data_IF_758619833626
#
_entry.id   IF_758619833626
#
_cell.length_a   1.000
_cell.length_b   1.000
_cell.length_c   1.000
_cell.angle_alpha   90.00
_cell.angle_beta   90.00
_cell.angle_gamma   90.00
#
_symmetry.space_group_name_H-M   'P 1'
#
loop_
_entity.id
_entity.type
_entity.pdbx_description
1 polymer ?
#
# COMPACT_ATOMS: atom_id res chain seq x y z
N UNK A 1 16.55 -8.62 10.64
CA UNK A 1 16.67 -6.94 10.77
C UNK A 1 15.61 -6.25 12.26
N UNK A 2 15.90 -5.60 12.53
CA UNK A 2 15.09 -5.17 13.90
C UNK A 2 14.59 -4.13 13.16
N UNK A 3 12.58 -4.07 14.28
CA UNK A 3 12.23 -3.54 14.11
C UNK A 3 12.62 -2.35 14.38
N UNK A 4 12.69 -1.12 13.04
CA UNK A 4 12.53 0.60 14.02
C UNK A 4 11.44 0.51 14.85
N UNK A 5 11.58 0.26 15.99
CA UNK A 5 10.49 0.34 17.01
C UNK A 5 10.49 2.22 17.01
N UNK A 6 11.72 2.54 17.20
CA UNK A 6 12.00 4.37 16.74
C UNK A 6 12.99 4.27 15.77
N UNK A 7 12.48 5.72 15.37
CA UNK A 7 12.74 6.32 14.13
C UNK A 7 13.80 7.25 15.01
N UNK A 8 15.03 7.78 14.96
CA UNK A 8 15.84 9.41 15.06
C UNK A 8 15.77 9.66 13.72
N UNK A 9 15.14 10.92 13.51
CA UNK A 9 14.89 11.59 12.21
C UNK A 9 16.56 12.73 12.45
N UNK A 10 16.72 12.59 13.28
CA UNK A 10 18.21 13.90 13.39
C UNK A 10 18.75 13.63 15.03
N UNK A 11 19.60 14.03 15.07
CA UNK A 11 20.28 14.00 16.14
C UNK A 11 19.80 15.10 17.64
N UNK A 12 18.84 15.64 16.85
CA UNK A 12 18.32 16.67 18.05
C UNK A 12 16.59 16.21 17.30
N UNK A 13 16.22 15.56 16.71
CA UNK A 13 14.81 15.11 16.12
C UNK A 13 14.13 13.96 17.27
N UNK A 14 12.54 14.38 17.44
CA UNK A 14 12.08 13.28 18.73
C UNK A 14 11.69 12.23 18.20
N UNK A 15 12.08 11.10 18.80
CA UNK A 15 12.20 9.54 18.05
C UNK A 15 10.84 9.62 17.72
N UNK A 16 10.38 8.60 16.20
CA UNK A 16 9.05 8.25 16.01
C UNK A 16 8.77 6.65 16.43
N UNK A 17 7.91 6.63 17.46
CA UNK A 17 7.75 5.35 17.45
C UNK A 17 6.39 4.44 16.63
N UNK A 18 6.91 3.67 15.81
CA UNK A 18 6.13 3.45 14.50
C UNK A 18 4.92 2.42 14.79
N UNK A 19 5.96 1.23 15.91
CA UNK A 19 4.68 0.15 16.19
C UNK A 19 5.10 0.55 17.86
N UNK A 20 5.67 0.97 18.40
CA UNK A 20 5.71 0.48 20.13
C UNK A 20 4.38 0.48 20.60
N UNK A 21 3.38 1.27 20.64
CA UNK A 21 2.05 1.62 21.42
C UNK A 21 1.41 0.58 21.19
N UNK A 22 1.50 -0.45 19.54
CA UNK A 22 0.57 -1.79 19.43
C UNK A 22 1.26 -2.49 19.89
N UNK A 23 2.65 -3.04 19.72
CA UNK A 23 3.57 -4.02 20.55
C UNK A 23 3.48 -3.90 21.86
N UNK A 24 3.43 -2.63 22.54
CA UNK A 24 3.29 -2.70 24.17
C UNK A 24 1.72 -3.19 24.52
N UNK A 25 0.28 -2.46 23.66
CA UNK A 25 -0.62 -2.97 23.71
C UNK A 25 -0.71 -5.18 23.65
N UNK A 26 -0.32 -5.25 22.87
CA UNK A 26 -0.20 -6.77 22.57
C UNK A 26 0.81 -7.52 23.81
N UNK A 27 1.58 -7.08 24.29
CA UNK A 27 2.69 -7.48 25.39
C UNK A 27 1.74 -7.08 26.52
N UNK A 28 1.62 -6.40 27.03
CA UNK A 28 0.89 -5.88 28.06
C UNK A 28 -0.37 -6.12 28.56
N UNK A 29 -1.67 -5.96 27.84
CA UNK A 29 -2.85 -6.48 28.21
C UNK A 29 -3.37 -7.31 27.19
N UNK A 30 -2.91 -8.31 26.16
CA UNK A 30 -3.09 -9.09 25.34
C UNK A 30 -2.26 -10.21 25.67
N UNK A 31 -1.13 -10.08 26.75
CA UNK A 31 -0.55 -11.31 27.47
C UNK A 31 0.18 -12.13 26.36
N UNK A 32 0.63 -11.04 25.04
CA UNK A 32 1.55 -11.67 23.96
C UNK A 32 2.79 -11.97 24.47
N UNK A 33 4.11 -12.74 24.57
CA UNK A 33 5.12 -12.95 24.71
C UNK A 33 5.98 -12.72 22.99
N UNK A 34 7.30 -12.35 23.16
CA UNK A 34 7.62 -12.42 21.80
C UNK A 34 8.31 -13.35 21.44
N UNK A 35 7.90 -14.04 20.02
CA UNK A 35 8.52 -15.07 19.50
C UNK A 35 9.81 -14.88 18.44
N UNK A 36 10.64 -15.91 18.62
CA UNK A 36 11.83 -15.76 17.70
C UNK A 36 11.24 -17.12 16.58
N UNK A 37 11.48 -16.56 15.33
CA UNK A 37 11.53 -17.21 13.93
C UNK A 37 12.27 -18.41 13.63
N UNK A 38 13.43 -18.40 14.11
CA UNK A 38 14.63 -18.83 14.14
C UNK A 38 14.44 -20.22 15.06
N UNK A 39 14.48 -19.84 16.67
CA UNK A 39 14.57 -20.95 17.67
C UNK A 39 13.07 -20.56 18.61
N UNK A 40 11.68 -21.37 17.87
CA UNK A 40 11.03 -20.54 18.76
C UNK A 40 10.88 -21.63 20.13
N UNK A 41 10.15 -21.70 21.07
CA UNK A 41 10.07 -22.05 22.45
C UNK A 41 9.13 -23.12 22.14
N UNK A 42 9.49 -24.26 22.80
CA UNK A 42 8.14 -25.38 22.97
C UNK A 42 6.82 -24.91 23.23
N UNK A 43 6.79 -24.17 23.19
CA UNK A 43 5.54 -23.15 23.83
C UNK A 43 4.80 -22.30 22.85
N UNK A 44 5.64 -21.84 21.74
CA UNK A 44 5.61 -20.83 21.23
C UNK A 44 4.49 -20.61 20.09
N UNK A 45 3.28 -21.68 20.40
CA UNK A 45 2.27 -21.74 19.53
C UNK A 45 0.66 -21.03 20.34
N UNK A 46 1.61 -20.59 21.29
CA UNK A 46 0.73 -20.08 22.59
C UNK A 46 0.94 -18.87 22.76
N UNK A 47 0.05 -17.79 23.06
CA UNK A 47 -0.03 -16.48 23.60
C UNK A 47 1.93 -15.55 22.85
N UNK A 48 2.37 -15.97 21.79
CA UNK A 48 3.13 -15.44 21.26
C UNK A 48 3.15 -14.69 19.68
N UNK A 49 3.81 -13.67 20.06
CA UNK A 49 3.91 -12.85 18.80
C UNK A 49 4.91 -12.84 17.99
N UNK A 50 4.81 -12.82 16.89
CA UNK A 50 5.98 -13.04 16.00
C UNK A 50 5.99 -11.99 14.68
N UNK A 51 6.97 -11.25 15.02
CA UNK A 51 7.03 -10.01 14.02
C UNK A 51 8.56 -10.45 12.56
N UNK A 52 7.15 -10.33 11.86
CA UNK A 52 8.11 -10.03 10.48
C UNK A 52 8.19 -9.07 9.82
N UNK A 53 9.36 -8.31 9.96
CA UNK A 53 9.83 -7.49 9.05
C UNK A 53 10.06 -8.22 7.85
N UNK A 54 10.20 -6.89 6.47
CA UNK A 54 10.48 -7.32 5.33
C UNK A 54 11.14 -6.16 4.63
N UNK A 55 12.13 -6.17 3.58
CA UNK A 55 12.37 -5.50 2.87
C UNK A 55 11.40 -4.78 2.30
N UNK A 56 10.18 -3.30 2.32
CA UNK A 56 9.47 -2.84 1.80
C UNK A 56 9.40 -2.14 0.40
N UNK A 57 10.91 -2.02 0.11
CA UNK A 57 11.36 -1.76 -1.68
C UNK A 57 10.73 -2.86 -2.49
N UNK A 58 10.92 -3.75 -1.79
CA UNK A 58 10.63 -5.45 -3.04
C UNK A 58 9.30 -5.74 -3.31
N UNK A 59 9.27 -6.32 -4.38
CA UNK A 59 7.64 -7.04 -4.77
C UNK A 59 7.07 -7.24 -4.21
N UNK A 60 5.92 -6.86 -3.33
CA UNK A 60 4.72 -7.85 -2.65
C UNK A 60 4.69 -8.98 -2.68
N UNK A 61 4.84 -9.26 -3.90
CA UNK A 61 4.41 -11.15 -4.17
C UNK A 61 5.26 -11.91 -3.48
N UNK A 62 7.06 -11.39 -3.76
CA UNK A 62 8.41 -11.90 -3.29
C UNK A 62 7.59 -12.40 -1.73
N UNK A 63 7.23 -10.89 -0.59
CA UNK A 63 7.28 -10.67 0.76
C UNK A 63 6.00 -11.70 0.79
N UNK A 64 5.07 -12.02 0.43
CA UNK A 64 3.93 -12.55 0.78
C UNK A 64 4.08 -14.05 0.56
N UNK A 65 5.30 -14.45 -0.26
CA UNK A 65 5.60 -15.98 -0.39
C UNK A 65 6.70 -16.00 0.58
N UNK A 66 7.28 -15.35 0.88
CA UNK A 66 8.44 -15.62 2.24
C UNK A 66 7.84 -15.41 3.53
N UNK A 67 6.65 -14.55 3.81
CA UNK A 67 5.82 -14.66 4.67
C UNK A 67 4.84 -16.03 4.96
N UNK A 68 4.44 -17.01 3.82
CA UNK A 68 4.02 -18.30 3.67
C UNK A 68 5.37 -19.11 4.10
N UNK A 69 6.43 -19.37 3.32
CA UNK A 69 7.35 -19.99 3.82
C UNK A 69 7.92 -19.84 5.28
N UNK A 70 7.95 -18.24 5.95
CA UNK A 70 8.16 -18.91 7.51
C UNK A 70 7.08 -19.24 8.32
N UNK A 71 5.32 -18.69 8.13
CA UNK A 71 4.83 -19.43 8.59
C UNK A 71 4.61 -21.18 8.39
N UNK A 72 5.17 -21.67 7.47
CA UNK A 72 5.37 -22.88 7.13
C UNK A 72 6.25 -23.61 8.09
N UNK A 73 7.70 -23.11 7.98
CA UNK A 73 8.82 -23.63 8.50
C UNK A 73 8.24 -23.16 10.16
N UNK A 74 8.13 -22.27 10.74
CA UNK A 74 7.82 -22.10 11.86
C UNK A 74 6.59 -23.28 12.55
N UNK A 75 5.58 -23.81 11.80
CA UNK A 75 4.86 -24.86 12.15
C UNK A 75 5.49 -26.06 11.95
N UNK A 76 6.57 -26.34 11.57
CA UNK A 76 7.36 -27.30 12.04
C UNK A 76 7.81 -27.98 12.59
N UNK A 77 8.91 -26.25 13.01
CA UNK A 77 9.90 -26.34 14.14
C UNK A 77 8.81 -26.48 15.64
N UNK A 78 7.21 -25.62 15.38
CA UNK A 78 6.37 -26.06 16.59
C UNK A 78 6.15 -27.50 16.57
N UNK A 79 6.12 -28.51 15.91
CA UNK A 79 5.31 -30.11 15.38
C UNK A 79 3.71 -29.32 15.47
N UNK A 80 3.71 -28.33 15.31
CA UNK A 80 1.82 -27.62 15.21
C UNK A 80 1.25 -27.69 13.39
N UNK A 81 0.97 -29.04 12.84
CA UNK A 81 0.91 -28.55 11.32
C UNK A 81 -0.63 -28.03 10.78
N UNK A 82 -1.33 -28.19 12.15
CA UNK A 82 -2.46 -27.25 12.21
C UNK A 82 -2.49 -25.68 12.67
N UNK A 83 -1.51 -25.62 12.76
CA UNK A 83 -1.49 -23.94 13.69
C UNK A 83 -1.73 -22.67 12.79
N UNK A 84 -2.68 -22.15 12.60
CA UNK A 84 -3.31 -20.83 12.29
C UNK A 84 -2.73 -19.97 13.03
N UNK A 85 -2.15 -18.36 11.95
CA UNK A 85 -1.91 -17.17 12.73
C UNK A 85 -2.92 -16.06 12.47
N UNK A 86 -3.36 -15.23 14.17
CA UNK A 86 -3.60 -14.11 13.28
C UNK A 86 -2.98 -12.95 12.60
N UNK A 87 -3.20 -12.79 11.59
CA UNK A 87 -1.90 -11.55 11.37
C UNK A 87 -2.50 -10.03 11.56
N UNK A 88 -1.63 -9.43 12.20
CA UNK A 88 -2.19 -8.02 11.90
C UNK A 88 -0.84 -7.11 11.40
N UNK A 89 -1.07 -6.28 10.07
CA UNK A 89 -0.87 -5.72 9.06
C UNK A 89 -0.98 -4.35 9.04
N UNK A 90 0.04 -3.24 8.54
CA UNK A 90 -0.33 -1.85 8.57
C UNK A 90 -0.40 -1.62 7.44
N UNK A 91 -0.72 -0.56 6.71
CA UNK A 91 -0.77 -0.41 5.00
C UNK A 91 -0.39 -1.48 4.37
N UNK A 92 0.61 -1.10 3.01
CA UNK A 92 0.74 -2.06 2.70
C UNK A 92 0.81 -3.51 2.79
N UNK A 93 1.41 -3.79 4.35
CA UNK A 93 1.50 -5.25 4.94
C UNK A 93 -0.06 -6.53 4.57
N UNK A 94 -0.69 -5.59 4.87
CA UNK A 94 -2.53 -5.91 4.80
C UNK A 94 -2.39 -6.49 2.86
N UNK A 95 -1.88 -5.80 2.05
CA UNK A 95 -2.04 -6.32 0.97
C UNK A 95 -1.07 -7.88 0.33
N UNK A 96 -0.07 -7.64 1.18
CA UNK A 96 1.11 -8.90 1.40
C UNK A 96 -0.13 -9.95 2.05
N UNK A 97 -0.38 -9.67 3.52
CA UNK A 97 -1.22 -10.93 4.09
C UNK A 97 -2.35 -11.12 3.29
N UNK A 98 -3.39 -10.25 2.39
CA UNK A 98 -4.44 -11.00 1.84
C UNK A 98 -3.48 -11.74 0.57
N UNK A 99 -2.56 -11.42 -0.05
CA UNK A 99 -1.87 -11.90 -1.17
C UNK A 99 -1.79 -13.69 -0.64
N UNK A 100 -0.72 -13.35 0.62
CA UNK A 100 -0.18 -14.73 1.27
C UNK A 100 -1.43 -15.67 1.49
N UNK A 101 -2.53 -15.05 2.42
CA UNK A 101 -3.96 -16.08 2.05
C UNK A 101 -4.38 -16.79 1.02
N UNK A 102 -4.30 -15.70 -0.40
CA UNK A 102 -5.23 -16.24 -1.52
C UNK A 102 -4.69 -17.04 -2.17
N UNK A 103 -3.36 -16.74 -2.42
CA UNK A 103 -2.38 -17.26 -3.20
C UNK A 103 -0.84 -18.59 -2.69
N UNK A 104 -0.89 -18.49 -1.38
CA UNK A 104 0.22 -19.58 -0.86
C UNK A 104 1.92 -18.86 -1.12
N UNK A 105 2.42 -19.79 -1.48
CA UNK A 105 3.84 -19.45 -1.68
C UNK A 105 3.75 -19.53 -3.22
N UNK A 106 2.75 -19.43 -4.37
CA UNK A 106 2.39 -18.71 -5.81
C UNK A 106 3.18 -17.49 -5.97
N UNK A 107 3.65 -17.51 -7.16
CA UNK A 107 4.03 -16.49 -7.82
C UNK A 107 2.67 -15.87 -8.50
N UNK A 108 2.99 -14.69 -8.87
CA UNK A 108 1.86 -14.29 -9.77
C UNK A 108 1.69 -15.56 -11.18
N UNK A 109 0.41 -15.29 -11.69
CA UNK A 109 0.50 -15.95 -12.78
C UNK A 109 0.91 -16.05 -14.19
N UNK A 110 1.23 -16.97 -14.59
CA UNK A 110 2.04 -16.75 -15.91
C UNK A 110 1.10 -15.67 -17.29
N UNK A 111 1.63 -15.20 -17.96
CA UNK A 111 1.71 -13.77 -18.44
C UNK A 111 0.54 -14.50 -19.57
N UNK A 112 -0.91 -13.89 -19.53
CA UNK A 112 -1.79 -13.74 -20.21
C UNK A 112 -2.57 -15.16 -19.84
N UNK A 113 -2.68 -15.34 -18.55
CA UNK A 113 -3.50 -16.18 -17.67
C UNK A 113 -4.14 -15.24 -16.82
N UNK A 114 -5.37 -15.55 -16.51
CA UNK A 114 -6.10 -14.99 -15.67
C UNK A 114 -5.96 -15.50 -14.07
N UNK A 115 -5.57 -14.64 -12.85
CA UNK A 115 -5.37 -15.07 -11.31
C UNK A 115 -6.75 -15.91 -11.37
N UNK A 116 -6.58 -17.07 -10.50
CA UNK A 116 -7.24 -18.13 -9.80
C UNK A 116 -6.98 -18.48 -8.40
N UNK A 117 -8.03 -17.59 -7.80
CA UNK A 117 -7.75 -17.65 -6.07
C UNK A 117 -7.67 -19.55 -5.45
N UNK A 118 -6.86 -19.73 -5.08
CA UNK A 118 -6.60 -20.78 -4.49
C UNK A 118 -6.72 -21.23 -3.61
N UNK A 119 -6.91 -20.04 -2.18
CA UNK A 119 -6.46 -20.03 -0.98
C UNK A 119 -5.58 -20.54 -0.48
N UNK A 120 -4.16 -21.11 -0.99
CA UNK A 120 -3.70 -22.08 -0.68
C UNK A 120 -2.84 -21.91 1.30
N UNK A 121 -2.68 -20.56 1.24
CA UNK A 121 -2.18 -20.03 2.26
C UNK A 121 -3.11 -19.74 3.67
N UNK A 122 -4.54 -20.27 3.14
CA UNK A 122 -5.32 -20.15 4.15
C UNK A 122 -5.63 -21.06 5.31
N UNK A 123 -4.77 -22.29 5.20
CA UNK A 123 -4.87 -22.87 6.16
C UNK A 123 -3.66 -23.15 6.92
N UNK A 124 -2.93 -21.83 7.13
CA UNK A 124 -1.79 -21.01 7.82
C UNK A 124 -2.39 -19.93 9.09
N UNK A 125 -3.62 -19.02 8.13
CA UNK A 125 -3.76 -17.87 8.64
C UNK A 125 -5.43 -17.73 8.89
N UNK A 126 -5.51 -17.28 10.06
CA UNK A 126 -6.60 -17.20 10.98
C UNK A 126 -7.72 -16.20 10.47
N UNK A 127 -7.03 -15.18 10.88
CA UNK A 127 -7.86 -13.46 10.55
C UNK A 127 -6.63 -12.53 9.78
N UNK A 128 -6.70 -11.49 9.29
CA UNK A 128 -6.08 -10.80 8.98
C UNK A 128 -7.03 -9.00 8.98
N UNK A 129 -6.02 -8.40 10.37
CA UNK A 129 -6.29 -7.10 10.84
C UNK A 129 -5.22 -6.03 9.89
N UNK A 130 -6.04 -5.34 9.31
CA UNK A 130 -5.67 -4.16 8.30
C UNK A 130 -5.61 -2.70 8.98
N UNK A 131 -4.61 -2.08 8.96
CA UNK A 131 -4.68 -1.15 9.70
C UNK A 131 -4.27 -0.25 8.35
N UNK A 132 -4.77 1.16 8.29
CA UNK A 132 -4.98 1.85 6.67
C UNK A 132 -4.18 1.06 5.18
N UNK A 133 -4.74 -0.39 5.22
CA UNK A 133 -4.12 -1.31 3.98
C UNK A 133 -4.93 -0.22 2.99
N UNK A 134 -4.39 -0.13 1.70
CA UNK A 134 -4.92 0.24 0.69
C UNK A 134 -5.49 -0.65 -0.56
N UNK A 135 -6.78 -1.07 -0.15
CA UNK A 135 -6.57 -2.45 -0.70
C UNK A 135 -7.53 -1.61 -2.09
N UNK A 136 -7.97 -0.89 -2.64
CA UNK A 136 -7.52 -0.24 -3.95
C UNK A 136 -6.63 1.02 -4.41
N UNK A 137 -5.51 0.72 -3.89
CA UNK A 137 -4.24 1.05 -3.74
C UNK A 137 -4.44 2.63 -3.45
N UNK A 138 -3.43 3.73 -3.76
CA UNK A 138 -3.31 4.93 -3.48
C UNK A 138 -2.76 6.32 -3.82
N UNK A 139 -3.55 7.16 -4.58
CA UNK A 139 -3.11 8.36 -5.43
C UNK A 139 -1.95 8.77 -4.63
N UNK A 140 -1.69 8.87 -3.20
CA UNK A 140 -0.31 9.56 -2.55
C UNK A 140 0.72 7.99 -3.21
N UNK A 141 0.52 7.26 -3.82
CA UNK A 141 1.36 6.39 -4.38
C UNK A 141 2.09 7.54 -5.69
N UNK A 142 0.93 7.54 -6.50
CA UNK A 142 1.50 8.53 -7.85
C UNK A 142 2.03 9.54 -7.18
N UNK A 143 1.84 10.40 -5.94
CA UNK A 143 2.24 11.52 -5.90
C UNK A 143 3.70 11.11 -5.22
N UNK A 144 4.07 10.16 -4.58
CA UNK A 144 5.34 9.59 -4.15
C UNK A 144 6.38 9.53 -5.50
N UNK A 145 5.80 8.78 -6.47
CA UNK A 145 6.41 8.41 -7.87
C UNK A 145 6.68 10.20 -8.45
N UNK A 146 5.98 11.17 -8.63
CA UNK A 146 5.98 12.29 -8.81
C UNK A 146 7.11 13.12 -7.98
N UNK A 147 6.72 13.50 -6.70
CA UNK A 147 7.85 14.25 -6.05
C UNK A 147 8.55 13.71 -5.03
N UNK A 148 8.98 13.10 -4.81
CA UNK A 148 9.66 11.76 -3.84
C UNK A 148 8.89 11.85 -2.38
N UNK A 149 9.18 10.88 -1.29
CA UNK A 149 8.19 10.62 -0.08
C UNK A 149 8.29 12.38 0.73
N UNK A 150 6.45 12.18 1.29
CA UNK A 150 7.02 13.14 1.91
C UNK A 150 6.94 12.73 3.62
N UNK A 151 6.98 13.03 4.39
CA UNK A 151 6.68 12.83 6.24
C UNK A 151 5.42 13.65 6.50
N UNK A 152 4.69 14.03 5.53
CA UNK A 152 3.93 14.70 5.94
C UNK A 152 2.27 14.42 5.05
N UNK A 153 1.39 13.96 5.63
CA UNK A 153 0.12 13.80 4.85
C UNK A 153 -1.14 14.49 5.21
N UNK A 154 -1.76 14.56 4.41
CA UNK A 154 -2.93 15.20 4.00
C UNK A 154 -2.59 16.15 3.43
N UNK A 155 -3.54 17.56 3.46
CA UNK A 155 -2.80 18.47 2.76
C UNK A 155 -2.33 19.84 3.44
N UNK A 156 -1.27 19.04 4.27
CA UNK A 156 -0.52 20.12 5.01
C UNK A 156 0.87 19.71 3.45
N UNK A 157 1.70 20.93 3.94
CA UNK A 157 2.60 21.36 2.59
C UNK A 157 3.74 19.94 2.51
N UNK A 158 3.61 19.08 1.50
CA UNK A 158 4.92 18.44 1.21
C UNK A 158 6.38 18.94 1.75
N UNK A 159 6.94 18.66 2.67
CA UNK A 159 7.97 19.02 3.38
C UNK A 159 8.97 17.87 2.94
N UNK A 160 10.24 18.21 1.82
CA UNK A 160 11.52 17.69 1.67
C UNK A 160 12.40 17.55 2.70
N UNK A 161 12.41 17.59 4.01
CA UNK A 161 13.19 17.12 5.33
C UNK A 161 13.88 16.29 5.54
N UNK A 162 14.75 16.37 5.06
CA UNK A 162 16.24 15.00 4.99
C UNK A 162 16.44 14.35 3.89
N UNK A 163 17.22 14.09 3.05
CA UNK A 163 17.32 13.01 1.74
C UNK A 163 16.49 11.62 1.68
N UNK A 164 15.24 11.79 2.21
CA UNK A 164 14.81 10.40 2.42
C UNK A 164 13.34 9.87 1.51
N UNK A 165 13.94 9.28 0.57
CA UNK A 165 13.42 9.01 -0.51
C UNK A 165 12.98 9.70 -1.82
N UNK A 166 14.08 10.43 -2.67
CA UNK A 166 14.07 11.03 -4.05
C UNK A 166 13.33 10.38 -4.86
N UNK A 167 12.32 11.04 -5.90
CA UNK A 167 11.80 10.59 -6.91
C UNK A 167 12.70 9.77 -7.85
N UNK A 168 13.91 9.93 -8.18
CA UNK A 168 14.99 8.76 -8.77
C UNK A 168 15.09 7.32 -7.73
N UNK A 169 14.82 7.55 -6.19
CA UNK A 169 14.53 6.56 -5.80
C UNK A 169 13.79 5.57 -5.65
N UNK A 170 12.37 6.73 -5.65
CA UNK A 170 10.95 6.18 -5.33
C UNK A 170 10.59 4.89 -6.82
N UNK A 171 11.50 5.88 -8.02
CA UNK A 171 10.32 4.96 -9.18
C UNK A 171 11.84 3.36 -9.19
N UNK A 172 12.34 3.28 -8.35
CA UNK A 172 13.26 2.05 -8.49
C UNK A 172 12.46 1.00 -7.49
N UNK A 173 11.54 1.46 -6.87
CA UNK A 173 11.01 0.30 -5.99
C UNK A 173 9.80 -0.30 -6.32
N UNK A 174 9.74 -1.30 -7.01
CA UNK A 174 8.73 -2.12 -7.49
C UNK A 174 7.71 -1.94 -6.91
N UNK A 175 7.36 -2.13 -5.41
CA UNK A 175 6.05 -2.10 -4.20
C UNK A 175 5.25 -0.60 -4.29
N UNK A 176 6.07 0.57 -4.81
CA UNK A 176 5.41 1.70 -4.87
C UNK A 176 4.25 1.64 -6.07
N UNK A 177 4.72 0.79 -7.43
CA UNK A 177 3.84 0.82 -8.11
C UNK A 177 2.72 -0.66 -7.80
N UNK A 178 3.01 -0.87 -7.09
CA UNK A 178 2.34 -1.88 -6.44
C UNK A 178 1.14 -1.24 -5.39
N UNK A 179 1.06 0.13 -4.97
CA UNK A 179 0.53 0.66 -4.56
C UNK A 179 -0.21 1.68 -5.05
N UNK A 180 0.12 1.88 -6.23
CA UNK A 180 -0.94 2.50 -7.68
C UNK A 180 -2.05 2.32 -7.18
N UNK A 181 -3.11 3.28 -7.24
CA UNK A 181 -4.51 3.40 -7.48
C UNK A 181 -5.20 2.39 -8.84
N UNK A 182 -6.06 1.65 -8.64
CA UNK A 182 -6.86 0.63 -9.44
C UNK A 182 -8.09 0.51 -9.80
N UNK A 183 -8.62 0.06 -10.81
CA UNK A 183 -9.89 -0.32 -10.79
C UNK A 183 -10.78 0.67 -11.21
N UNK A 184 -11.69 1.01 -10.42
CA UNK A 184 -12.36 2.55 -10.49
C UNK A 184 -11.82 3.47 -9.05
N UNK A 185 -10.39 3.39 -8.06
CA UNK A 185 -10.11 4.14 -7.78
C UNK A 185 -9.00 4.88 -8.54
N UNK A 186 -8.59 4.22 -10.00
CA UNK A 186 -7.61 5.07 -10.43
C UNK A 186 -8.52 6.42 -11.29
N UNK A 187 -8.78 7.22 -10.56
CA UNK A 187 -9.17 7.96 -11.38
C UNK A 187 -8.66 9.73 -10.84
N UNK A 188 -8.73 10.27 -12.32
CA UNK A 188 -7.75 11.00 -12.72
C UNK A 188 -9.08 12.54 -12.98
N UNK A 189 -8.41 13.82 -12.86
CA UNK A 189 -9.56 15.06 -13.64
C UNK A 189 -9.02 15.84 -14.42
N UNK A 190 -9.60 16.40 -15.17
CA UNK A 190 -8.84 17.55 -16.66
C UNK A 190 -8.91 19.05 -15.36
N UNK A 191 -8.50 19.87 -15.98
CA UNK A 191 -8.45 21.22 -15.75
C UNK A 191 -10.16 22.24 -15.93
N UNK A 192 -11.09 21.31 -16.07
CA UNK A 192 -12.48 21.41 -16.02
C UNK A 192 -12.56 21.13 -14.94
N UNK A 193 -12.15 20.10 -14.40
CA UNK A 193 -12.56 18.92 -12.61
C UNK A 193 -13.50 18.16 -13.54
N UNK A 194 -13.28 18.18 -14.90
CA UNK A 194 -14.24 16.17 -15.09
C UNK A 194 -13.36 15.05 -15.17
N UNK A 195 -13.86 14.14 -14.81
CA UNK A 195 -13.17 12.52 -14.78
C UNK A 195 -12.55 12.78 -16.16
N UNK A 196 -11.55 11.92 -16.43
CA UNK A 196 -10.25 11.48 -17.37
C UNK A 196 -9.84 10.15 -16.56
N UNK A 197 -10.23 9.64 -18.11
CA UNK A 197 -9.48 8.12 -18.25
C UNK A 197 -8.16 7.90 -18.66
N UNK A 198 -7.21 7.53 -17.72
CA UNK A 198 -6.00 6.99 -18.25
C UNK A 198 -6.14 6.14 -17.14
N UNK A 199 -4.93 5.31 -18.33
CA UNK A 199 -4.47 3.80 -17.99
C UNK A 199 -3.13 3.99 -17.22
N UNK A 200 -2.85 3.72 -16.31
CA UNK A 200 -1.69 3.79 -14.95
C UNK A 200 -0.98 2.79 -15.58
N UNK A 201 -1.17 1.98 -16.40
CA UNK A 201 -0.25 0.45 -16.69
C UNK A 201 0.28 0.78 -17.62
N UNK A 202 0.07 1.50 -19.02
CA UNK A 202 0.24 1.99 -19.84
C UNK A 202 1.85 2.63 -20.11
N UNK A 203 2.82 2.49 -20.02
CA UNK A 203 4.37 3.20 -20.15
C UNK A 203 4.16 4.66 -21.34
N UNK A 204 3.61 4.55 -21.96
CA UNK A 204 3.25 5.54 -23.11
C UNK A 204 2.66 7.04 -22.13
N UNK A 205 1.20 6.45 -21.28
CA UNK A 205 0.62 7.20 -20.45
C UNK A 205 2.09 8.33 -19.55
N UNK A 206 2.89 7.37 -19.11
CA UNK A 206 4.10 7.52 -18.31
C UNK A 206 4.90 8.38 -18.94
N UNK A 207 4.92 8.56 -20.49
CA UNK A 207 6.26 9.17 -21.02
C UNK A 207 5.26 10.90 -21.71
N UNK A 208 3.71 10.16 -22.10
CA UNK A 208 3.29 11.91 -22.42
C UNK A 208 2.87 12.53 -20.59
N UNK A 209 2.28 11.99 -19.98
CA UNK A 209 2.53 13.11 -18.61
C UNK A 209 3.96 12.94 -17.64
N UNK A 210 4.76 12.35 -18.11
CA UNK A 210 5.90 13.28 -17.67
C UNK A 210 6.58 12.36 -16.23
N UNK A 211 5.53 11.58 -16.26
CA UNK A 211 5.06 10.82 -14.37
C UNK A 211 6.69 10.10 -13.86
N UNK A 212 7.46 10.04 -14.52
CA UNK A 212 8.72 9.17 -14.03
C UNK A 212 9.76 9.85 -13.93
N UNK A 213 10.73 9.81 -13.52
CA UNK A 213 12.77 10.56 -13.87
C UNK A 213 12.94 9.60 -15.20
N UNK A 214 12.49 8.00 -15.81
CA UNK A 214 12.81 7.38 -16.28
C UNK A 214 12.65 7.55 -18.04
N UNK A 215 11.71 8.97 -18.19
CA UNK A 215 11.31 9.34 -19.50
C UNK A 215 11.81 10.79 -19.29
N UNK A 216 12.73 11.45 -18.97
CA UNK A 216 13.50 12.32 -18.78
C UNK A 216 14.65 12.32 -19.46
N UNK A 217 15.12 13.47 -20.69
CA UNK A 217 16.28 13.49 -21.06
C UNK A 217 17.55 13.61 -20.46
N UNK A 218 17.42 14.45 -19.52
CA UNK A 218 18.75 14.13 -18.29
C UNK A 218 19.07 13.47 -17.94
N UNK A 219 17.70 12.51 -16.44
CA UNK A 219 17.82 11.16 -16.36
C UNK A 219 18.50 9.94 -17.20
N UNK A 220 18.11 9.64 -18.38
CA UNK A 220 18.68 9.24 -19.28
C UNK A 220 19.76 9.14 -19.98
N UNK A 221 20.24 10.67 -19.83
CA UNK A 221 21.38 10.92 -20.42
C UNK A 221 22.55 10.60 -19.23
N UNK A 222 22.01 10.99 -17.97
CA UNK A 222 23.25 10.21 -17.04
C UNK A 222 23.00 8.87 -16.95
N UNK A 223 22.09 8.12 -16.95
CA UNK A 223 22.13 6.67 -16.93
C UNK A 223 22.83 6.36 -18.10
N UNK A 224 22.93 6.30 -19.06
CA UNK A 224 23.69 6.07 -20.30
C UNK A 224 25.50 6.12 -19.76
N UNK A 225 25.43 7.19 -19.24
CA UNK A 225 26.89 7.83 -18.54
C UNK A 225 27.45 6.72 -18.06
N UNK A 226 26.55 6.21 -16.87
CA UNK A 226 26.93 5.93 -15.62
C UNK A 226 26.90 6.32 -14.53
N UNK A 227 26.23 7.83 -14.70
CA UNK A 227 26.66 8.71 -13.96
C UNK A 227 25.53 8.77 -12.63
N UNK A 228 24.52 7.89 -12.53
CA UNK A 228 23.36 7.51 -11.31
C UNK A 228 24.61 7.32 -10.45
N UNK A 229 23.85 8.35 -9.48
CA UNK A 229 24.30 8.81 -7.89
C UNK A 229 24.00 7.70 -7.19
N UNK A 230 23.95 6.65 -6.87
CA UNK A 230 24.11 5.99 -5.98
C UNK A 230 24.68 4.26 -6.13
N UNK A 231 25.75 3.64 -5.15
CA UNK A 231 26.08 2.46 -5.52
C UNK A 231 24.85 1.41 -5.16
N UNK A 232 23.79 1.56 -4.63
CA UNK A 232 22.84 0.78 -4.07
C UNK A 232 21.37 1.04 -4.90
N UNK A 233 21.69 1.81 -5.99
CA UNK A 233 20.81 1.47 -7.87
C UNK A 233 20.04 0.26 -7.98
N UNK A 234 19.16 0.02 -7.66
CA UNK A 234 18.38 -1.56 -8.21
C UNK A 234 18.74 -1.62 -9.73
N UNK A 235 18.73 -0.46 -10.60
CA UNK A 235 18.95 -0.24 -12.10
C UNK A 235 20.78 -0.45 -12.10
N UNK A 236 21.08 -0.67 -12.23
CA UNK A 236 22.40 -0.21 -12.79
C UNK A 236 22.90 -0.33 -14.39
N UNK A 237 23.81 0.60 -14.41
CA UNK A 237 23.39 1.24 -15.97
C UNK A 237 24.41 0.08 -16.75
N UNK A 238 23.80 -0.29 -18.04
CA UNK A 238 24.38 -1.16 -19.45
C UNK A 238 24.42 -0.24 -20.56
N UNK A 239 24.55 0.90 -20.30
CA UNK A 239 25.00 2.12 -20.98
C UNK A 239 23.43 2.18 -22.22
N UNK A 240 22.20 1.66 -22.15
CA UNK A 240 20.97 1.72 -23.17
C UNK A 240 20.06 2.01 -22.29
N UNK A 241 19.26 3.04 -22.85
CA UNK A 241 18.41 3.99 -22.70
C UNK A 241 16.98 3.07 -22.56
N UNK A 242 17.15 2.10 -23.32
CA UNK A 242 15.84 1.04 -23.38
C UNK A 242 15.97 0.39 -22.82
N UNK A 243 17.19 -0.09 -21.47
CA UNK A 243 17.07 -0.91 -20.16
C UNK A 243 15.82 -0.19 -19.10
N UNK A 244 15.67 0.97 -19.42
CA UNK A 244 14.93 1.78 -18.15
C UNK A 244 13.65 1.89 -19.01
N UNK A 245 13.37 1.56 -20.53
CA UNK A 245 11.74 1.34 -21.19
C UNK A 245 11.55 0.25 -20.19
N UNK A 246 12.18 -1.13 -20.92
CA UNK A 246 11.55 -2.54 -20.37
C UNK A 246 12.05 -2.26 -19.11
N UNK A 247 12.14 -1.78 -17.88
CA UNK A 247 12.15 -1.68 -16.55
C UNK A 247 10.81 -1.17 -16.29
N UNK A 248 10.31 0.11 -16.74
CA UNK A 248 9.14 0.92 -16.47
C UNK A 248 7.77 -0.55 -16.96
N UNK A 249 8.57 -1.09 -17.96
CA UNK A 249 7.01 -1.62 -18.58
C UNK A 249 6.97 -2.89 -17.75
N UNK A 250 8.00 -3.91 -17.18
CA UNK A 250 7.80 -4.89 -16.36
C UNK A 250 7.13 -4.33 -14.93
N UNK A 251 7.85 -3.18 -14.39
CA UNK A 251 7.00 -2.72 -13.41
C UNK A 251 5.59 -2.52 -13.21
N UNK A 252 5.11 -1.69 -14.22
CA UNK A 252 4.00 -1.73 -14.38
C UNK A 252 3.20 -2.91 -14.66
N UNK A 253 3.83 -3.64 -15.36
CA UNK A 253 2.90 -4.94 -15.83
C UNK A 253 2.77 -5.72 -14.34
N UNK A 254 3.43 -5.75 -13.38
CA UNK A 254 4.03 -6.70 -12.65
C UNK A 254 2.80 -6.14 -11.57
N UNK A 255 2.79 -4.55 -11.25
CA UNK A 255 2.11 -3.79 -10.35
C UNK A 255 0.39 -4.31 -10.76
N UNK A 256 0.06 -4.19 -12.41
CA UNK A 256 -1.14 -4.61 -12.68
C UNK A 256 -1.99 -6.30 -12.85
N UNK A 257 -0.46 -7.15 -12.83
CA UNK A 257 -1.08 -8.92 -12.26
C UNK A 257 -1.24 -8.68 -10.74
N UNK A 258 -0.51 -7.56 -10.01
CA UNK A 258 -0.57 -8.04 -8.73
C UNK A 258 -2.27 -7.61 -8.12
N UNK A 259 -2.49 -6.50 -8.54
CA UNK A 259 -4.09 -5.37 -8.58
C UNK A 259 -4.96 -6.66 -9.04
N UNK A 260 -5.22 -6.79 -10.38
CA UNK A 260 -5.63 -8.17 -11.22
C UNK A 260 -5.93 -9.62 -10.02
N UNK A 261 -4.85 -9.86 -9.59
CA UNK A 261 -4.64 -11.04 -8.48
C UNK A 261 -5.56 -10.98 -7.12
N UNK A 262 -5.37 -9.79 -6.64
CA UNK A 262 -5.84 -8.76 -5.55
C UNK A 262 -7.57 -8.96 -5.88
N UNK A 263 -8.19 -8.46 -6.98
CA UNK A 263 -9.16 -8.08 -7.36
C UNK A 263 -10.05 -9.89 -7.88
N UNK A 264 -9.63 -10.47 -7.51
CA UNK A 264 -10.49 -12.02 -8.36
C UNK A 264 -11.20 -12.13 -6.91
N UNK A 265 -12.69 -11.84 -6.88
CA UNK A 265 -13.60 -12.04 -5.62
C UNK A 265 -14.35 -13.20 -6.17
N UNK A 266 -14.03 -14.22 -5.27
CA UNK A 266 -14.52 -15.84 -5.28
C UNK A 266 -16.34 -14.99 -4.70
N UNK A 267 -17.31 -16.27 -5.32
CA UNK A 267 -18.69 -15.99 -4.82
C UNK A 267 -18.68 -15.72 -3.40
N UNK A 268 -19.45 -15.03 -2.88
CA UNK A 268 -20.02 -14.97 -1.96
C UNK A 268 -20.05 -15.86 -0.75
N UNK A 269 -19.74 -15.52 0.34
CA UNK A 269 -19.52 -16.95 1.49
C UNK A 269 -18.38 -17.68 1.65
N UNK A 270 -17.29 -17.98 0.33
CA UNK A 270 -16.23 -18.80 -0.05
C UNK A 270 -15.04 -17.84 0.15
N UNK A 271 -15.24 -16.77 0.94
CA UNK A 271 -13.99 -16.47 2.25
C UNK A 271 -13.27 -17.35 3.20
N UNK A 272 -12.68 -18.38 3.35
CA UNK A 272 -11.86 -19.20 4.72
C UNK A 272 -11.09 -17.89 5.76
N UNK A 273 -11.06 -16.58 5.28
CA UNK A 273 -10.27 -15.90 6.01
C UNK A 273 -10.71 -14.66 6.17
N UNK A 274 -11.00 -14.41 7.39
CA UNK A 274 -12.11 -13.05 7.51
C UNK A 274 -11.04 -11.60 7.45
N UNK A 275 -11.57 -10.46 7.26
CA UNK A 275 -10.92 -9.48 7.19
C UNK A 275 -11.35 -8.18 8.30
N UNK A 276 -10.33 -7.59 9.47
CA UNK A 276 -10.94 -6.49 9.83
C UNK A 276 -9.98 -5.36 9.83
N UNK A 277 -10.97 -4.46 9.43
CA UNK A 277 -10.68 -2.82 8.94
C UNK A 277 -10.43 -1.84 10.01
N UNK A 278 -9.63 -1.48 10.32
CA UNK A 278 -8.87 -0.11 10.99
C UNK A 278 -8.38 0.92 10.09
N UNK A 279 -9.36 1.97 10.35
CA UNK A 279 -8.76 3.33 9.59
C UNK A 279 -8.78 4.78 10.44
N UNK A 280 -8.48 6.05 9.21
CA UNK A 280 -8.86 7.00 9.76
C UNK A 280 -9.79 7.31 8.16
N UNK A 281 -10.98 8.15 8.69
CA UNK A 281 -12.12 8.33 7.92
C UNK A 281 -12.27 10.08 7.96
N UNK A 282 -10.91 11.38 8.58
CA UNK A 282 -11.47 12.41 8.80
C UNK A 282 -9.76 13.67 8.20
N UNK A 283 -9.18 12.85 7.45
CA UNK A 283 -8.29 13.90 6.74
C UNK A 283 -8.57 14.03 5.41
N UNK A 284 -8.46 14.46 4.53
CA UNK A 284 -8.56 14.89 3.39
C UNK A 284 -7.52 14.28 2.69
N UNK A 285 -7.98 12.57 2.15
CA UNK A 285 -7.02 12.36 1.44
C UNK A 285 -7.13 12.20 -0.29
N UNK A 286 -6.20 12.42 -0.53
CA UNK A 286 -5.71 12.26 -2.38
C UNK A 286 -6.59 11.46 -3.00
N UNK A 287 -7.64 11.50 -3.46
CA UNK A 287 -8.27 10.13 -4.39
C UNK A 287 -7.98 10.84 -6.14
N UNK A 288 -8.24 12.04 -6.45
CA UNK A 288 -7.92 12.25 -8.10
C UNK A 288 -7.01 13.85 -7.98
N UNK A 289 -6.00 13.18 -8.89
CA UNK A 289 -5.09 14.15 -9.55
C UNK A 289 -6.04 14.77 -10.43
N UNK A 290 -5.21 15.82 -10.35
CA UNK A 290 -5.70 16.74 -11.36
C UNK A 290 -4.51 16.65 -12.52
N UNK A 291 -4.95 16.78 -14.09
CA UNK A 291 -4.05 16.77 -14.85
C UNK A 291 -4.29 17.88 -16.03
N UNK A 292 -3.24 18.77 -16.11
CA UNK A 292 -3.78 19.91 -17.06
C UNK A 292 -2.12 20.23 -17.75
N UNK A 293 -2.18 20.99 -19.01
CA UNK A 293 -1.51 21.64 -20.12
C UNK A 293 -0.74 22.93 -19.37
N UNK A 294 0.47 22.77 -19.33
CA UNK A 294 1.29 24.30 -19.41
C UNK A 294 0.85 25.01 -20.68
N UNK A 295 0.65 25.27 -21.16
CA UNK A 295 0.43 26.27 -22.38
C UNK A 295 2.10 26.99 -22.78
N UNK A 296 2.59 27.36 -21.69
CA UNK A 296 3.77 28.53 -21.68
C UNK A 296 5.30 27.52 -21.55
N UNK A 297 5.19 26.28 -21.16
CA UNK A 297 6.56 25.60 -20.92
C UNK A 297 5.97 24.11 -21.84
N UNK A 298 4.70 24.24 -22.76
CA UNK A 298 4.40 22.95 -23.77
C UNK A 298 4.46 21.67 -23.31
N UNK A 299 4.05 21.52 -21.43
CA UNK A 299 3.98 20.57 -21.10
C UNK A 299 2.86 19.85 -20.03
N UNK A 300 2.80 19.09 -20.10
CA UNK A 300 1.77 18.41 -18.83
C UNK A 300 2.46 18.60 -17.46
N UNK A 301 1.18 18.98 -16.27
CA UNK A 301 1.04 19.33 -15.18
C UNK A 301 0.70 18.15 -14.62
N UNK A 302 0.77 17.62 -13.50
CA UNK A 302 0.20 16.97 -12.75
C UNK A 302 0.09 17.63 -11.41
N UNK A 303 -1.47 17.36 -10.80
CA UNK A 303 -1.21 18.53 -9.40
C UNK A 303 -1.79 17.14 -8.64
N UNK A 304 -0.67 17.34 -7.42
CA UNK A 304 -1.23 16.11 -6.16
C UNK A 304 -1.49 16.74 -5.14
N UNK A 305 -1.75 18.09 -5.26
CA UNK A 305 -2.28 18.98 -4.26
C UNK A 305 -2.62 19.60 -4.55
N UNK A 306 -3.97 20.30 -3.92
CA UNK A 306 -4.62 21.56 -4.45
C UNK A 306 -4.22 22.84 -4.92
N UNK A 307 -4.65 23.49 -5.60
CA UNK A 307 -4.36 25.35 -6.02
C UNK A 307 -5.79 25.81 -6.81
N UNK A 308 -5.96 26.75 -7.03
CA UNK A 308 -6.60 27.98 -7.86
C UNK A 308 -6.39 27.33 -9.23
N UNK A 309 -7.29 26.86 -9.96
CA UNK A 309 -7.52 26.45 -11.26
C UNK A 309 -8.24 27.56 -12.75
N UNK A 310 -8.08 27.77 -13.29
CA UNK A 310 -8.65 28.28 -14.59
C UNK A 310 -8.79 27.35 -15.62
N UNK A 311 -9.71 27.06 -15.67
CA UNK A 311 -9.94 26.59 -17.46
C UNK A 311 -9.61 27.23 -18.27
N UNK A 312 -9.41 26.34 -19.72
CA UNK A 312 -9.30 27.14 -20.88
C UNK A 312 -10.10 27.71 -21.63
N UNK A 313 -11.91 27.36 -20.82
CA UNK A 313 -12.98 28.25 -21.19
C UNK A 313 -12.91 29.46 -20.48
N UNK A 314 -11.89 30.00 -19.56
CA UNK A 314 -12.19 31.12 -18.47
C UNK A 314 -12.63 31.00 -17.12
N UNK A 315 -13.85 29.64 -17.18
CA UNK A 315 -13.86 29.18 -15.68
C UNK A 315 -13.00 29.22 -14.75
N UNK A 316 -13.24 29.62 -13.72
CA UNK A 316 -11.99 29.83 -12.23
C UNK A 316 -12.62 28.91 -11.47
N UNK A 317 -11.84 28.53 -11.09
CA UNK A 317 -12.03 26.93 -9.45
C UNK A 317 -11.34 27.48 -8.48
N UNK A 318 -12.25 27.92 -7.18
CA UNK A 318 -11.56 28.19 -6.37
C UNK A 318 -10.68 26.70 -5.72
N UNK A 319 -9.58 27.11 -4.77
CA UNK A 319 -9.10 26.28 -4.09
C UNK A 319 -9.96 24.85 -3.45
N UNK A 320 -11.08 25.57 -2.95
CA UNK A 320 -11.75 24.30 -1.71
C UNK A 320 -12.52 23.82 -3.21
N UNK A 321 -12.93 24.24 -4.42
CA UNK A 321 -13.61 23.25 -5.46
C UNK A 321 -13.03 22.27 -5.60
N UNK A 322 -11.58 22.70 -6.14
CA UNK A 322 -10.35 21.85 -6.46
C UNK A 322 -10.14 20.85 -5.47
N UNK A 323 -9.82 21.27 -4.01
CA UNK A 323 -9.69 20.28 -3.40
C UNK A 323 -11.57 19.57 -2.96
N UNK A 324 -12.32 20.12 -3.13
CA UNK A 324 -13.39 19.14 -3.09
C UNK A 324 -13.87 17.88 -3.77
N UNK A 325 -12.84 18.15 -5.01
CA UNK A 325 -12.63 17.16 -6.47
C UNK A 325 -11.65 16.44 -6.66
N UNK A 326 -10.40 16.87 -5.78
CA UNK A 326 -9.55 15.90 -5.33
C UNK A 326 -9.29 15.18 -4.57
N UNK A 327 -9.81 15.42 -3.09
CA UNK A 327 -9.71 14.62 -1.89
C UNK A 327 -11.42 14.00 -1.61
N UNK A 328 -10.94 12.93 -0.90
CA UNK A 328 -12.22 12.35 0.13
C UNK A 328 -11.50 12.54 1.26
N UNK A 329 -12.83 11.72 2.38
CA UNK A 329 -12.22 11.50 3.45
C UNK A 329 -10.79 9.94 3.75
N UNK A 330 -10.03 9.52 4.52
CA UNK A 330 -9.79 9.08 4.96
C UNK A 330 -8.32 9.76 5.71
N UNK A 331 -6.71 8.69 5.97
CA UNK A 331 -6.12 8.84 7.34
C UNK A 331 -5.18 9.47 6.42
N UNK A 332 -4.95 10.11 5.66
CA UNK A 332 -4.24 11.21 4.92
C UNK A 332 -3.43 10.78 3.65
N UNK A 333 -3.33 9.35 3.77
CA UNK A 333 -2.88 8.49 2.53
C UNK A 333 -3.61 7.58 1.42
N UNK A 334 -4.64 6.93 2.53
CA UNK A 334 -5.13 6.28 2.16
C UNK A 334 -6.98 6.43 2.03
N UNK A 335 -7.74 6.41 1.65
CA UNK A 335 -9.29 7.00 1.32
C UNK A 335 -9.86 6.02 2.14
N UNK A 336 -10.89 6.38 3.02
CA UNK A 336 -12.06 5.50 3.57
C UNK A 336 -12.26 4.26 2.59
N UNK A 337 -12.52 4.91 1.37
CA UNK A 337 -12.73 3.56 0.78
C UNK A 337 -11.96 2.85 -0.22
N UNK A 338 -10.89 3.08 -0.24
CA UNK A 338 -9.41 2.13 -0.72
C UNK A 338 -9.43 1.38 0.27
N UNK A 339 -9.22 1.59 1.92
CA UNK A 339 -9.19 0.36 2.72
C UNK A 339 -10.25 -0.41 2.61
N UNK A 340 -12.09 0.20 2.25
CA UNK A 340 -12.91 -0.92 2.83
C UNK A 340 -13.09 -1.47 1.32
N UNK A 341 -12.37 -1.17 0.15
CA UNK A 341 -12.83 -1.76 -0.95
C UNK A 341 -13.98 -1.29 -1.50
N UNK A 342 -14.28 -0.32 -1.44
CA UNK A 342 -16.41 0.27 -2.05
C UNK A 342 -15.58 0.84 -3.48
N UNK A 343 -15.38 0.89 -4.21
CA UNK A 343 -15.21 1.18 -5.76
C UNK A 343 -14.75 -0.63 -5.99
N UNK A 344 -14.47 -1.32 -5.77
CA UNK A 344 -14.20 -2.66 -6.32
C UNK A 344 -15.31 -3.32 -7.00
N UNK A 345 -15.89 -3.45 -7.98
CA UNK A 345 -17.10 -4.10 -9.09
C UNK A 345 -16.97 -5.65 -8.60
N UNK A 346 -17.74 -5.92 -7.86
CA UNK A 346 -18.37 -7.64 -7.69
C UNK A 346 -19.76 -7.48 -6.73
N UNK A 347 -20.02 -8.47 -6.52
CA UNK A 347 -20.92 -9.04 -5.48
C UNK A 347 -20.54 -8.59 -4.14
N UNK A 348 -21.25 -8.14 -3.08
CA UNK A 348 -21.05 -7.93 -2.04
C UNK A 348 -20.99 -9.22 -1.18
N UNK A 349 -19.70 -8.98 -0.25
CA UNK A 349 -18.98 -10.02 0.52
C UNK A 349 -19.20 -10.02 1.56
N UNK A 350 -19.60 -8.84 2.35
CA UNK A 350 -19.25 -8.40 4.05
C UNK A 350 -21.02 -8.04 4.12
N UNK A 351 -21.30 -8.27 5.10
CA UNK A 351 -22.77 -8.10 5.84
C UNK A 351 -22.92 -6.69 6.74
N UNK A 352 -21.90 -6.11 6.33
CA UNK A 352 -21.94 -4.86 7.04
C UNK A 352 -21.88 -3.67 6.27
N UNK A 353 -21.15 -4.06 5.55
CA UNK A 353 -20.29 -3.19 4.35
C UNK A 353 -20.73 -3.30 2.97
N UNK A 354 -20.93 -2.34 1.84
CA UNK A 354 -21.41 -2.34 0.64
C UNK A 354 -19.59 -2.99 -0.41
N UNK A 355 -19.26 -3.99 -0.05
CA UNK A 355 -17.84 -4.22 -0.80
C UNK A 355 -18.03 -6.05 -1.12
N UNK A 356 -17.00 -6.36 -2.21
CA UNK A 356 -16.51 -7.41 -2.36
C UNK A 356 -15.68 -8.13 -1.13
N UNK A 357 -14.85 -7.42 -0.47
CA UNK A 357 -13.97 -7.94 0.90
C UNK A 357 -14.91 -8.52 1.45
N UNK A 358 -13.80 -9.91 2.21
CA UNK A 358 -14.74 -10.48 3.53
C UNK A 358 -14.58 -9.92 4.27
N UNK A 359 -14.89 -8.54 5.02
CA UNK A 359 -14.92 -7.84 5.82
C UNK A 359 -15.32 -7.74 7.01
N UNK A 360 -14.84 -8.89 7.76
CA UNK A 360 -16.39 -8.75 9.27
C UNK A 360 -16.05 -7.79 9.47
N UNK A 361 -15.72 -6.42 9.81
CA UNK A 361 -15.68 -5.79 11.35
C UNK A 361 -14.74 -4.49 10.10
N UNK A 362 -15.37 -3.23 10.70
CA UNK A 362 -14.51 -2.17 10.59
C UNK A 362 -14.48 -0.94 11.42
N UNK A 363 -13.46 -0.47 11.73
CA UNK A 363 -13.78 0.72 12.68
C UNK A 363 -12.86 2.04 12.32
N UNK A 364 -13.10 3.21 12.52
CA UNK A 364 -12.72 4.14 12.15
C UNK A 364 -12.26 4.95 13.49
N UNK A 365 -11.07 5.64 13.03
CA UNK A 365 -11.04 7.06 14.48
C UNK A 365 -10.37 8.04 13.68
N UNK A 366 -10.45 9.32 13.87
CA UNK A 366 -9.87 10.29 13.87
C UNK A 366 -8.38 10.48 13.93
N UNK A 367 -7.41 9.99 13.25
CA UNK A 367 -5.53 9.56 12.87
C UNK A 367 -5.33 9.75 11.92
N UNK A 368 -4.13 10.22 11.54
CA UNK A 368 -3.24 9.69 10.20
C UNK A 368 -2.60 8.68 9.97
N UNK A 369 -2.37 8.24 8.85
CA UNK A 369 -1.86 7.19 8.48
C UNK A 369 -0.82 6.75 9.25
N UNK A 370 0.13 7.43 9.62
CA UNK A 370 1.25 7.00 10.81
C UNK A 370 1.16 6.79 11.67
N UNK A 371 -0.28 6.99 12.08
CA UNK A 371 -0.36 6.58 13.83
C UNK A 371 -1.96 5.98 14.29
N UNK A 372 -2.18 5.31 12.91
CA UNK A 372 -3.96 4.62 13.12
C UNK A 372 -3.04 3.21 14.01
N UNK A 373 -2.42 2.68 14.47
CA UNK A 373 -1.33 0.97 14.90
C UNK A 373 -1.19 1.91 16.44
N UNK A 374 -1.27 3.33 16.75
CA UNK A 374 -1.30 3.84 18.14
C UNK A 374 -2.27 4.36 18.72
N UNK A 375 -3.65 4.21 17.57
CA UNK A 375 -4.73 5.23 18.29
C UNK A 375 -5.36 3.97 19.36
N UNK A 376 -5.35 4.62 20.44
CA UNK A 376 -6.03 3.70 21.42
C UNK A 376 -7.27 3.20 20.99
N UNK A 377 -8.64 4.07 20.63
CA UNK A 377 -9.11 3.49 20.01
C UNK A 377 -9.55 2.15 19.21
N UNK A 378 -8.66 2.48 18.62
CA UNK A 378 -8.77 1.63 17.51
C UNK A 378 -7.62 -0.01 17.90
N UNK A 379 -6.51 0.39 19.17
CA UNK A 379 -6.00 -0.51 19.86
C UNK A 379 -6.98 -1.71 20.66
N UNK A 380 -7.62 -1.19 21.24
CA UNK A 380 -8.94 -1.71 21.91
C UNK A 380 -9.97 -2.44 21.50
N UNK A 381 -10.53 -1.82 20.21
CA UNK A 381 -11.48 -2.66 19.19
C UNK A 381 -10.44 -3.62 18.45
N UNK A 382 -9.28 -3.65 18.23
CA UNK A 382 -8.40 -4.70 17.29
C UNK A 382 -8.17 -5.93 18.62
N UNK A 383 -7.62 -5.48 19.78
CA UNK A 383 -7.47 -6.38 20.83
C UNK A 383 -8.96 -7.19 21.57
N UNK A 384 -9.94 -6.59 21.02
CA UNK A 384 -11.39 -7.28 21.81
C UNK A 384 -11.60 -8.14 20.55
N UNK A 385 -11.00 -7.87 19.13
CA UNK A 385 -11.33 -9.15 18.16
C UNK A 385 -10.41 -9.99 17.83
N UNK A 386 -9.23 -9.66 18.38
CA UNK A 386 -7.95 -10.54 18.42
C UNK A 386 -8.45 -11.41 19.16
N UNK A 387 -8.65 -11.55 21.02
CA UNK A 387 -8.92 -12.33 21.62
C UNK A 387 -9.97 -13.24 21.60
N UNK A 388 -11.15 -12.68 20.87
CA UNK A 388 -12.54 -13.74 20.70
C UNK A 388 -12.58 -14.47 19.38
N UNK A 389 -12.92 -15.02 19.58
CA UNK A 389 -12.94 -16.30 18.58
C UNK A 389 -14.66 -15.75 17.45
N UNK A 390 -14.50 -15.54 16.59
CA UNK A 390 -15.82 -15.31 15.70
C UNK A 390 -16.51 -16.41 15.95
N UNK A 391 -17.94 -16.28 15.98
CA UNK A 391 -18.74 -17.80 16.70
C UNK A 391 -19.26 -18.21 15.10
N UNK A 392 -18.40 -19.15 14.35
CA UNK A 392 -19.42 -19.59 13.33
C UNK A 392 -20.61 -20.12 13.83
N UNK A 393 -21.78 -19.93 13.32
CA UNK A 393 -23.09 -20.36 13.44
C UNK A 393 -23.63 -21.35 12.45
#
# INVERSE_FOLDING_TARGET
>A
ERIVETAKLARLAPEVYVYYELLKALREYGGYRDGDWDHPPPDGDSDTLYVFPFDWRRDNVETARELVRRIEDLKRKLNRPDLRFNLVAHSMGGLVARYAARYGDADLPPAGQPPQVTWAGASGINKIFMFGTPNEGSAEALATLLDGYSIQEGLRRRLRLLNKLSREDAITIPSIFQLLPHGRAAHFLDENLNALEIDLYDPETWRRYGWSPLVQPDYRARFVRGEMRDESAVLASDGRAETLDAYLAAALDRARRFHESLDVFPPAGQSPVPLYAFGGDCEETLAAPVILRDAKKNRWLTLVSPRELRAPGGQKFSRKQVTAAMYEPGDGRVTRRSLLGEGLAATRNSALIDTPLPIAYAVFACDLHSDLQNNQNLQDNALTVLVNEVVKE
#
